data_IF_052563299838
#
_entry.id   IF_052563299838
#
_cell.length_a   1.000
_cell.length_b   1.000
_cell.length_c   1.000
_cell.angle_alpha   90.00
_cell.angle_beta   90.00
_cell.angle_gamma   90.00
#
_symmetry.space_group_name_H-M   'P 1'
#
loop_
_entity.id
_entity.type
_entity.pdbx_description
1 polymer ?
#
# COMPACT_ATOMS: atom_id res chain seq x y z
N UNK A 1 -37.60 7.61 53.42
CA UNK A 1 -36.12 7.69 52.95
C UNK A 1 -35.82 6.85 51.64
N UNK A 2 -35.94 7.85 50.70
CA UNK A 2 -35.26 7.27 49.02
C UNK A 2 -33.90 7.50 49.02
N UNK A 3 -33.65 6.15 48.04
CA UNK A 3 -31.80 5.90 48.58
C UNK A 3 -31.77 6.55 46.97
N UNK A 4 -31.48 7.68 46.66
CA UNK A 4 -31.00 7.94 45.29
C UNK A 4 -29.69 6.89 44.74
N UNK A 5 -30.24 6.12 43.56
CA UNK A 5 -28.98 5.30 42.64
C UNK A 5 -28.28 6.57 42.11
N UNK A 6 -27.25 7.10 42.47
CA UNK A 6 -26.41 7.79 41.78
C UNK A 6 -26.12 6.25 40.24
N UNK A 7 -26.40 7.30 39.11
CA UNK A 7 -26.12 6.48 38.08
C UNK A 7 -24.57 6.65 37.44
N UNK A 8 -23.26 6.19 38.01
CA UNK A 8 -22.01 6.18 37.55
C UNK A 8 -22.16 6.38 35.97
N UNK A 9 -21.69 7.56 35.41
CA UNK A 9 -21.78 7.96 33.77
C UNK A 9 -20.24 6.86 33.46
N UNK A 10 -20.86 6.72 32.67
CA UNK A 10 -19.82 5.77 31.98
C UNK A 10 -18.31 6.53 31.94
N UNK A 11 -17.17 5.90 32.25
CA UNK A 11 -15.95 6.75 32.19
C UNK A 11 -15.42 6.93 30.74
N UNK A 12 -15.73 7.95 30.16
CA UNK A 12 -15.63 8.15 28.93
C UNK A 12 -14.05 8.11 28.63
N UNK A 13 -13.17 7.55 29.33
CA UNK A 13 -12.13 7.00 28.84
C UNK A 13 -11.98 5.58 28.19
N UNK A 14 -13.28 4.85 28.11
CA UNK A 14 -13.36 3.44 27.20
C UNK A 14 -13.54 4.07 25.84
N UNK A 15 -14.51 5.25 25.56
CA UNK A 15 -14.94 5.66 23.91
C UNK A 15 -13.79 6.18 23.66
N UNK A 16 -12.75 6.76 24.15
CA UNK A 16 -11.72 7.26 24.01
C UNK A 16 -10.52 6.54 23.26
N UNK A 17 -10.69 5.29 24.25
CA UNK A 17 -9.53 4.18 23.76
C UNK A 17 -10.17 3.41 22.49
N UNK A 18 -10.95 3.29 22.60
CA UNK A 18 -11.99 2.12 21.54
C UNK A 18 -11.99 3.74 19.63
N UNK A 19 -11.85 4.66 20.17
CA UNK A 19 -11.92 5.46 19.10
C UNK A 19 -10.31 5.75 18.87
N UNK A 20 -9.41 5.64 19.35
CA UNK A 20 -8.12 5.69 19.32
C UNK A 20 -7.65 4.20 18.00
N UNK A 21 -8.00 3.40 18.65
CA UNK A 21 -8.03 2.01 18.25
C UNK A 21 -8.52 1.61 16.80
N UNK A 22 -9.69 2.29 16.75
CA UNK A 22 -10.54 2.02 15.54
C UNK A 22 -10.05 2.83 14.23
N UNK A 23 -9.10 4.56 14.58
CA UNK A 23 -8.91 5.16 13.84
C UNK A 23 -7.33 4.24 13.03
N UNK A 24 -6.61 3.92 13.95
CA UNK A 24 -5.32 3.25 13.53
C UNK A 24 -5.89 2.03 12.60
N UNK A 25 -6.64 0.79 13.12
CA UNK A 25 -7.53 0.23 12.08
C UNK A 25 -7.57 0.62 10.67
N UNK A 26 -8.24 1.44 10.92
CA UNK A 26 -8.51 2.44 9.92
C UNK A 26 -7.64 2.67 9.17
N UNK A 27 -6.78 3.51 9.14
CA UNK A 27 -5.21 3.68 8.59
C UNK A 27 -4.65 2.65 8.38
N UNK A 28 -4.75 1.38 8.72
CA UNK A 28 -4.07 0.52 8.43
C UNK A 28 -4.15 0.12 7.00
N UNK A 29 -6.10 -0.23 7.30
CA UNK A 29 -6.84 -0.51 6.04
C UNK A 29 -6.27 0.15 4.67
N UNK A 30 -6.26 1.60 5.19
CA UNK A 30 -6.03 2.55 3.98
C UNK A 30 -4.60 2.20 3.23
N UNK A 31 -3.65 1.92 4.39
CA UNK A 31 -2.28 1.71 3.61
C UNK A 31 -2.31 0.25 2.94
N UNK A 32 -2.83 -0.63 3.66
CA UNK A 32 -3.13 -2.28 2.78
C UNK A 32 -3.53 -2.33 1.56
N UNK A 33 -4.67 -1.40 1.77
CA UNK A 33 -5.55 -0.85 -0.13
C UNK A 33 -4.28 -0.42 -0.89
N UNK A 34 -3.88 0.49 -0.70
CA UNK A 34 -2.93 1.27 -1.26
C UNK A 34 -1.87 0.60 -2.04
N UNK A 35 -1.66 -0.75 -0.54
CA UNK A 35 -0.67 -1.21 -1.02
C UNK A 35 -0.31 -2.58 -2.14
N UNK A 36 -1.87 -2.73 -2.16
CA UNK A 36 -2.68 -3.75 -2.61
C UNK A 36 -2.70 -2.74 -4.43
N UNK A 37 -3.42 -1.97 -4.80
CA UNK A 37 -3.37 -1.17 -5.71
C UNK A 37 -1.99 -1.29 -5.97
N UNK A 38 -1.12 -1.12 -5.28
CA UNK A 38 0.37 -0.41 -6.38
C UNK A 38 0.77 -1.71 -6.45
N UNK A 39 0.54 -2.90 -5.85
CA UNK A 39 1.11 -4.52 -6.42
C UNK A 39 0.30 -4.75 -7.84
N UNK A 40 -0.72 -4.76 -7.73
CA UNK A 40 -1.10 -4.90 -9.06
C UNK A 40 -0.86 -3.55 -10.33
N UNK A 41 -0.86 -2.68 -9.90
CA UNK A 41 -0.15 -1.56 -10.87
C UNK A 41 1.03 -2.64 -11.31
N UNK A 42 2.28 -2.89 -10.26
CA UNK A 42 3.40 -3.20 -10.29
C UNK A 42 3.55 -4.71 -11.58
N UNK A 43 2.40 -5.60 -11.07
CA UNK A 43 2.37 -6.74 -11.80
C UNK A 43 1.76 -6.65 -13.64
N UNK A 44 0.96 -5.42 -13.51
CA UNK A 44 0.61 -5.10 -14.83
C UNK A 44 1.84 -4.54 -16.08
N UNK A 45 2.35 -3.54 -15.12
CA UNK A 45 3.68 -3.04 -15.61
C UNK A 45 4.88 -4.17 -16.00
N UNK A 46 5.04 -4.82 -15.10
CA UNK A 46 5.70 -6.18 -15.51
C UNK A 46 5.65 -6.90 -16.85
N UNK A 47 3.91 -6.98 -16.71
CA UNK A 47 3.51 -8.29 -18.08
C UNK A 47 3.76 -7.77 -19.44
N UNK A 48 3.58 -5.96 -18.90
CA UNK A 48 3.70 -5.03 -20.33
C UNK A 48 5.00 -5.09 -20.95
N UNK A 49 5.75 -5.07 -20.15
CA UNK A 49 7.09 -4.99 -20.26
C UNK A 49 7.96 -6.18 -20.99
N UNK A 50 7.36 -7.53 -20.30
CA UNK A 50 7.24 -9.18 -20.90
C UNK A 50 6.69 -9.35 -22.21
N UNK A 51 5.88 -8.48 -22.42
CA UNK A 51 5.11 -8.73 -23.19
C UNK A 51 5.93 -8.22 -24.86
N UNK A 52 6.17 -7.10 -24.46
CA UNK A 52 7.11 -6.27 -25.11
C UNK A 52 8.31 -6.88 -25.83
N UNK A 53 9.38 -7.47 -24.62
CA UNK A 53 10.41 -7.92 -24.55
C UNK A 53 9.71 -9.30 -26.06
N UNK A 54 9.22 -10.38 -25.46
CA UNK A 54 8.41 -11.27 -26.15
C UNK A 54 8.03 -10.95 -28.00
N UNK A 55 7.48 -9.32 -28.13
CA UNK A 55 6.86 -9.02 -29.35
C UNK A 55 8.87 -9.20 -30.37
N UNK A 56 9.71 -8.14 -29.33
CA UNK A 56 10.54 -7.77 -30.04
C UNK A 56 11.39 -9.53 -30.61
N UNK A 57 11.49 -10.08 -29.68
CA UNK A 57 12.33 -11.66 -29.76
C UNK A 57 11.46 -12.37 -31.00
N UNK A 58 10.12 -12.37 -31.01
CA UNK A 58 9.81 -12.66 -32.54
C UNK A 58 10.33 -11.50 -33.58
N UNK A 59 10.44 -10.41 -33.83
CA UNK A 59 10.90 -9.46 -34.91
C UNK A 59 12.17 -9.76 -35.02
N UNK A 60 12.98 -10.57 -35.05
CA UNK A 60 14.44 -11.10 -34.90
C UNK A 60 15.51 -10.03 -34.20
N UNK A 61 14.82 -10.00 -32.79
CA UNK A 61 15.45 -9.57 -32.07
C UNK A 61 16.19 -8.28 -31.79
N UNK A 62 16.79 -7.81 -31.01
CA UNK A 62 17.76 -6.33 -30.53
C UNK A 62 18.83 -6.92 -29.72
N UNK A 63 19.76 -6.08 -29.97
CA UNK A 63 21.17 -6.56 -28.96
C UNK A 63 20.65 -5.77 -27.47
N UNK A 64 19.84 -4.72 -27.55
CA UNK A 64 19.65 -3.59 -26.55
C UNK A 64 18.25 -3.83 -26.04
N UNK A 65 17.18 -4.62 -25.89
CA UNK A 65 16.34 -4.85 -25.54
C UNK A 65 15.53 -3.05 -24.84
N UNK A 66 16.57 -3.40 -23.39
CA UNK A 66 16.04 -2.06 -22.51
C UNK A 66 16.10 -0.75 -23.33
N UNK A 67 17.03 -0.61 -24.92
CA UNK A 67 17.13 0.68 -25.36
C UNK A 67 15.53 1.02 -26.25
N UNK A 68 14.16 -0.15 -26.19
CA UNK A 68 13.07 0.20 -27.19
C UNK A 68 12.23 1.77 -25.72
N UNK A 69 11.97 2.33 -26.49
CA UNK A 69 11.26 3.12 -25.85
C UNK A 69 9.91 2.70 -24.88
N UNK A 70 9.46 1.99 -24.97
CA UNK A 70 8.18 1.28 -24.36
C UNK A 70 8.81 0.50 -23.52
N UNK A 71 9.98 -0.23 -23.28
CA UNK A 71 10.48 -0.58 -22.28
C UNK A 71 11.43 0.10 -21.41
N UNK A 72 11.60 1.45 -21.80
CA UNK A 72 12.37 2.07 -20.65
C UNK A 72 11.61 3.24 -20.23
N UNK A 73 10.61 3.32 -20.77
CA UNK A 73 9.35 3.97 -20.26
C UNK A 73 8.78 3.19 -18.64
N UNK A 74 8.47 1.71 -19.06
CA UNK A 74 7.53 0.92 -18.37
C UNK A 74 8.78 0.64 -17.10
N UNK A 75 9.94 0.42 -17.44
CA UNK A 75 11.15 0.46 -16.31
C UNK A 75 11.03 1.30 -15.63
N UNK A 76 11.13 2.86 -15.97
CA UNK A 76 10.83 3.54 -15.34
C UNK A 76 9.32 3.86 -14.42
N UNK A 77 8.80 3.42 -14.85
CA UNK A 77 6.87 3.17 -14.13
C UNK A 77 7.47 2.34 -13.19
N UNK A 78 7.86 1.15 -13.36
CA UNK A 78 8.23 0.06 -12.06
C UNK A 78 8.94 0.31 -11.06
N UNK A 79 10.11 1.41 -11.65
CA UNK A 79 11.02 2.26 -10.12
C UNK A 79 10.42 2.78 -9.48
N UNK A 80 9.16 3.80 -10.17
CA UNK A 80 8.32 4.60 -9.39
C UNK A 80 7.99 3.78 -8.35
N UNK A 81 7.03 2.82 -8.82
CA UNK A 81 6.03 2.08 -8.22
C UNK A 81 6.83 1.38 -7.23
N UNK A 82 7.96 0.75 -7.07
CA UNK A 82 8.74 -0.06 -6.28
C UNK A 82 9.32 1.12 -4.91
N UNK A 83 9.45 2.29 -5.07
CA UNK A 83 10.02 3.60 -4.11
C UNK A 83 8.28 3.80 -3.39
N UNK A 84 7.47 3.67 -4.57
CA UNK A 84 6.22 3.92 -3.95
C UNK A 84 5.51 2.72 -2.75
N UNK A 85 5.91 1.45 -3.44
CA UNK A 85 5.36 0.72 -2.59
C UNK A 85 6.57 0.30 -1.02
N UNK A 86 8.13 0.57 -1.29
CA UNK A 86 9.04 0.66 0.11
C UNK A 86 8.61 2.18 1.10
N UNK A 87 8.16 2.75 0.09
CA UNK A 87 7.62 4.31 1.37
C UNK A 87 6.53 3.40 1.99
N UNK A 88 5.20 2.49 1.35
CA UNK A 88 4.26 2.62 2.03
C UNK A 88 4.28 1.14 3.19
N UNK A 89 5.48 0.31 3.24
CA UNK A 89 5.51 -0.27 3.49
C UNK A 89 6.20 0.11 5.14
N UNK A 90 7.31 1.28 4.95
CA UNK A 90 7.62 1.57 5.84
C UNK A 90 7.23 2.37 6.99
N UNK A 91 5.91 3.21 6.32
CA UNK A 91 4.45 3.74 6.89
C UNK A 91 3.86 3.20 7.62
N UNK A 92 3.82 1.39 7.09
CA UNK A 92 3.00 0.51 7.55
C UNK A 92 3.52 -0.03 8.92
N UNK A 93 5.09 -0.46 8.77
CA UNK A 93 5.92 -0.70 9.93
C UNK A 93 6.06 0.17 11.20
N UNK A 94 5.99 1.57 10.83
CA UNK A 94 5.84 2.50 11.49
C UNK A 94 4.38 2.66 12.52
N UNK A 95 3.19 2.13 12.00
CA UNK A 95 2.26 2.72 13.03
C UNK A 95 2.14 1.25 13.27
N UNK A 96 2.32 0.30 13.08
CA UNK A 96 2.56 -1.17 13.74
C UNK A 96 3.45 -1.21 14.93
N UNK A 97 5.06 -0.43 15.23
CA UNK A 97 5.57 -0.07 16.12
C UNK A 97 4.95 0.90 17.11
N UNK A 98 3.83 1.58 16.83
CA UNK A 98 3.50 2.41 17.38
C UNK A 98 1.57 2.11 18.35
N UNK A 99 2.05 0.91 17.33
CA UNK A 99 0.99 0.44 18.32
C UNK A 99 1.12 -1.27 19.02
N UNK A 100 2.32 -1.64 19.10
CA UNK A 100 2.43 -2.44 19.99
C UNK A 100 3.03 -1.59 21.28
#
# INVERSE_FOLDING_TARGET
MTREMKEEAPDGRGASIASKKADQLAQVGRLRYQIFLFEQKGEKTFSEIGERLFQIAQADGTEDPTADPLIKKKLAEAKKIERKLRSLHNKMAQLREKAA
#
